data_IF_625926130985
#
_entry.id   IF_625926130985
#
_cell.length_a   1.000
_cell.length_b   1.000
_cell.length_c   1.000
_cell.angle_alpha   90.00
_cell.angle_beta   90.00
_cell.angle_gamma   90.00
#
_symmetry.space_group_name_H-M   'P 1'
#
loop_
_entity.id
_entity.type
_entity.pdbx_description
1 polymer ?
#
# COMPACT_ATOMS: atom_id res chain seq x y z
N UNK A 1 -8.78 -6.31 -8.32
CA UNK A 1 -7.98 -5.05 -7.78
C UNK A 1 -7.29 -5.15 -6.72
N UNK A 2 -5.86 -5.22 -6.70
CA UNK A 2 -5.62 -5.32 -5.28
C UNK A 2 -4.82 -3.96 -5.12
N UNK A 3 -4.67 -3.00 -3.98
CA UNK A 3 -4.29 -2.35 -3.00
C UNK A 3 -3.14 -2.43 -2.31
N UNK A 4 -2.03 -2.25 -2.50
CA UNK A 4 -1.03 -2.59 -1.50
C UNK A 4 -0.98 -1.36 -0.27
N UNK A 5 -0.69 -1.68 0.67
CA UNK A 5 -0.14 -0.75 2.10
C UNK A 5 1.33 -0.51 1.62
N UNK A 6 1.73 0.82 2.13
CA UNK A 6 3.47 1.26 2.21
C UNK A 6 4.00 0.36 2.45
N UNK A 7 3.57 -0.20 3.96
CA UNK A 7 4.37 -1.29 4.38
C UNK A 7 4.94 -2.34 3.49
N UNK A 8 4.25 -2.75 3.13
CA UNK A 8 4.93 -4.00 2.08
C UNK A 8 5.95 -3.31 1.05
N UNK A 9 5.37 -2.12 0.75
CA UNK A 9 6.07 -1.83 -0.71
C UNK A 9 7.90 -1.47 -0.07
N UNK A 10 7.85 -1.16 1.02
CA UNK A 10 8.87 -0.25 1.74
C UNK A 10 9.80 -1.84 2.43
N UNK A 11 9.10 -2.94 2.43
CA UNK A 11 9.94 -3.84 2.86
C UNK A 11 10.35 -5.08 1.79
N UNK A 12 9.58 -4.74 0.59
CA UNK A 12 10.31 -4.91 -0.87
C UNK A 12 11.18 -4.13 -1.54
N UNK A 13 11.58 -2.78 -0.95
CA UNK A 13 12.91 -2.44 -1.23
C UNK A 13 14.10 -2.15 -0.22
N UNK A 14 13.72 -2.78 1.02
CA UNK A 14 14.46 -2.51 1.79
C UNK A 14 15.05 -3.88 1.98
N UNK A 15 16.10 -4.24 1.80
CA UNK A 15 16.88 -5.13 1.80
C UNK A 15 17.25 -6.03 2.99
N UNK A 16 17.61 -4.84 3.86
CA UNK A 16 17.69 -4.92 5.32
C UNK A 16 16.65 -5.56 6.22
N UNK A 17 15.73 -5.56 5.67
CA UNK A 17 14.24 -6.37 6.45
C UNK A 17 14.51 -7.71 6.32
N UNK A 18 13.91 -8.49 7.69
CA UNK A 18 13.86 -9.44 7.13
C UNK A 18 12.80 -10.23 6.37
N UNK A 19 11.81 -9.69 6.21
CA UNK A 19 10.79 -9.49 5.24
C UNK A 19 10.88 -9.12 3.71
N UNK A 20 11.99 -8.99 3.62
CA UNK A 20 12.04 -8.43 2.30
C UNK A 20 12.15 -9.35 1.09
N UNK A 21 12.64 -10.52 1.04
CA UNK A 21 13.03 -11.68 0.39
C UNK A 21 11.36 -11.86 -0.03
N UNK A 22 10.12 -12.06 1.20
CA UNK A 22 8.75 -12.22 0.75
C UNK A 22 8.00 -11.34 0.07
N UNK A 23 8.63 -9.73 0.55
CA UNK A 23 7.67 -8.95 0.45
C UNK A 23 8.09 -8.42 -1.58
N UNK A 24 9.34 -8.95 -1.72
CA UNK A 24 10.13 -8.63 -3.22
C UNK A 24 9.41 -9.85 -4.07
N UNK A 25 9.45 -10.91 -3.92
CA UNK A 25 8.50 -11.91 -4.42
C UNK A 25 7.49 -11.68 -4.53
N UNK A 26 6.31 -11.30 -3.54
CA UNK A 26 5.15 -10.78 -3.42
C UNK A 26 4.63 -9.73 -4.53
N UNK A 27 5.82 -8.55 -4.55
CA UNK A 27 5.74 -7.44 -5.53
C UNK A 27 6.11 -7.82 -6.73
N UNK A 28 6.87 -8.67 -7.43
CA UNK A 28 7.32 -9.16 -8.70
C UNK A 28 5.57 -9.61 -9.07
N UNK A 29 5.19 -10.59 -8.18
CA UNK A 29 4.38 -11.51 -8.69
C UNK A 29 3.23 -10.84 -8.77
N UNK A 30 2.70 -9.34 -8.00
CA UNK A 30 1.99 -8.00 -8.45
C UNK A 30 1.66 -7.71 -10.00
N UNK A 31 2.97 -7.01 -9.96
CA UNK A 31 3.47 -6.70 -11.30
C UNK A 31 3.43 -6.95 -12.54
N UNK A 32 3.79 -8.50 -12.21
CA UNK A 32 3.87 -9.42 -12.84
C UNK A 32 2.24 -10.31 -13.75
N UNK A 33 1.63 -10.47 -12.72
CA UNK A 33 0.59 -10.83 -12.87
C UNK A 33 -0.70 -10.22 -13.72
N UNK A 34 -1.80 -10.78 -13.71
CA UNK A 34 -3.03 -10.44 -14.76
C UNK A 34 -3.93 -9.92 -13.87
N UNK A 35 -3.66 -9.11 -12.81
CA UNK A 35 -4.58 -8.89 -11.62
C UNK A 35 -4.64 -6.96 -11.41
N UNK A 36 -5.22 -6.16 -11.78
CA UNK A 36 -4.86 -4.64 -11.84
C UNK A 36 -4.75 -4.27 -10.42
N UNK A 37 -3.48 -3.09 -10.11
CA UNK A 37 -2.72 -2.68 -8.89
C UNK A 37 -3.24 -1.40 -8.83
N UNK A 38 -4.00 -1.18 -7.86
CA UNK A 38 -4.02 0.57 -7.44
C UNK A 38 -3.34 1.10 -6.73
N UNK A 39 -2.52 2.10 -7.02
CA UNK A 39 -1.71 2.96 -6.31
C UNK A 39 -2.12 4.06 -5.84
N UNK A 40 -2.39 4.39 -4.13
CA UNK A 40 -2.68 5.82 -3.99
C UNK A 40 -1.69 6.61 -3.68
N UNK A 41 -1.80 7.96 -3.74
CA UNK A 41 -1.26 8.71 -3.86
C UNK A 41 -0.31 9.07 -2.58
N UNK A 42 -1.31 8.64 -1.29
CA UNK A 42 -0.46 8.73 0.01
C UNK A 42 0.71 7.61 -0.15
N UNK A 43 0.43 6.42 -0.40
CA UNK A 43 1.50 5.08 -0.70
C UNK A 43 2.42 5.65 -1.96
N UNK A 44 2.24 6.41 -2.50
CA UNK A 44 3.29 6.55 -3.69
C UNK A 44 4.41 7.96 -3.54
N UNK A 45 3.43 8.99 -2.37
CA UNK A 45 4.46 9.97 -1.52
C UNK A 45 5.01 9.66 -0.84
N UNK A 46 4.18 8.29 -0.01
CA UNK A 46 5.52 7.66 1.48
C UNK A 46 6.17 6.78 0.87
N UNK A 47 6.37 6.06 -0.26
CA UNK A 47 7.40 5.56 -0.67
C UNK A 47 8.70 6.55 -0.77
N UNK A 48 8.51 7.73 -1.63
CA UNK A 48 9.61 8.75 -1.84
C UNK A 48 9.87 8.90 -0.85
N UNK A 49 9.04 9.53 0.41
CA UNK A 49 9.83 10.01 1.52
C UNK A 49 9.93 9.05 2.37
N UNK A 50 10.02 7.79 2.84
CA UNK A 50 10.75 6.62 3.28
C UNK A 50 11.79 6.27 2.75
N UNK A 51 11.84 6.35 1.59
CA UNK A 51 13.08 5.50 0.68
C UNK A 51 14.28 6.50 0.82
N UNK A 52 13.78 7.60 1.18
CA UNK A 52 14.85 9.20 1.29
C UNK A 52 15.07 9.17 1.75
N UNK A 53 14.79 8.73 3.03
CA UNK A 53 14.93 9.24 4.54
C UNK A 53 15.93 8.11 5.46
N UNK A 54 16.89 8.73 5.94
CA UNK A 54 17.88 8.12 7.10
C UNK A 54 17.51 7.18 8.10
N UNK A 55 15.94 7.92 8.58
CA UNK A 55 15.27 6.81 9.72
C UNK A 55 15.03 5.28 9.07
N UNK A 56 14.35 5.54 7.79
CA UNK A 56 14.20 3.97 7.31
C UNK A 56 15.19 2.82 6.61
N UNK A 57 16.10 3.87 5.78
CA UNK A 57 17.27 3.01 4.86
C UNK A 57 18.58 3.10 5.81
N UNK A 58 19.32 2.30 5.90
CA UNK A 58 20.78 2.67 5.79
C UNK A 58 21.28 3.74 4.99
N UNK A 59 21.14 3.01 3.92
CA UNK A 59 21.38 4.15 2.83
C UNK A 59 20.56 4.84 1.91
N UNK A 60 20.19 5.60 2.25
CA UNK A 60 18.97 6.45 1.33
C UNK A 60 19.27 6.67 0.46
N UNK A 61 18.13 6.49 -0.72
CA UNK A 61 18.04 6.93 -2.05
C UNK A 61 18.23 8.22 -2.31
N UNK A 62 18.73 8.58 -3.69
CA UNK A 62 18.59 9.72 -4.05
C UNK A 62 17.14 10.11 -4.24
N UNK A 63 16.56 11.40 -4.51
CA UNK A 63 15.33 11.55 -4.67
C UNK A 63 14.76 11.24 -6.31
N UNK A 64 15.74 11.30 -7.00
CA UNK A 64 15.62 11.03 -8.63
C UNK A 64 15.60 9.59 -8.54
N UNK A 65 16.10 8.61 -7.81
CA UNK A 65 16.40 7.58 -8.02
C UNK A 65 15.12 7.15 -7.48
N UNK A 66 14.51 7.40 -6.55
CA UNK A 66 13.01 7.06 -6.20
C UNK A 66 12.10 7.15 -6.73
N UNK A 67 12.40 8.40 -7.41
CA UNK A 67 11.23 8.97 -8.62
C UNK A 67 11.40 7.73 -9.47
N UNK A 68 12.26 7.54 -10.09
CA UNK A 68 12.70 6.55 -11.44
C UNK A 68 11.83 4.92 -11.44
N UNK A 69 11.88 4.70 -9.64
CA UNK A 69 11.16 3.68 -9.08
C UNK A 69 9.37 3.54 -8.84
N UNK A 70 9.50 5.13 -9.10
CA UNK A 70 7.86 5.01 -8.92
C UNK A 70 7.29 5.59 -10.25
N UNK A 71 7.84 5.74 -11.18
CA UNK A 71 7.77 6.02 -12.38
C UNK A 71 7.45 5.02 -13.11
N UNK A 72 8.35 4.17 -13.01
CA UNK A 72 8.65 2.48 -13.48
C UNK A 72 7.52 2.01 -13.17
N UNK A 73 6.82 2.11 -12.17
CA UNK A 73 5.99 1.47 -11.65
C UNK A 73 4.65 1.74 -12.46
N UNK A 74 3.91 3.27 -12.37
CA UNK A 74 2.87 4.03 -13.24
C UNK A 74 3.35 3.51 -14.89
N UNK A 75 3.93 3.36 -15.30
CA UNK A 75 4.50 3.04 -16.57
C UNK A 75 3.91 1.39 -16.90
N UNK A 76 3.59 0.83 -16.08
CA UNK A 76 3.21 -0.61 -16.55
C UNK A 76 1.42 -0.76 -16.28
N UNK A 77 1.33 -1.62 -17.47
CA UNK A 77 0.26 -1.49 -17.92
C UNK A 77 -0.75 -2.15 -16.95
N UNK A 78 -0.80 -3.15 -15.74
CA UNK A 78 -1.50 -3.48 -15.32
C UNK A 78 -1.34 -2.38 -13.31
N UNK A 79 -0.91 -1.56 -13.13
CA UNK A 79 -0.59 -0.18 -12.49
C UNK A 79 -1.17 0.80 -12.90
N UNK A 80 -2.37 1.51 -11.81
CA UNK A 80 -3.02 2.52 -11.88
C UNK A 80 -2.88 3.32 -10.64
N UNK A 81 -3.00 4.40 -10.94
CA UNK A 81 -3.36 5.82 -10.03
C UNK A 81 -4.29 5.81 -9.21
N UNK A 82 -4.64 5.96 -8.14
CA UNK A 82 -6.64 5.58 -7.51
C UNK A 82 -6.80 7.28 -7.48
N UNK A 83 -7.67 7.46 -7.67
CA UNK A 83 -8.18 9.03 -7.32
C UNK A 83 -9.81 8.46 -6.26
N UNK A 84 -9.63 9.84 -4.87
CA UNK A 84 -10.71 8.86 -4.41
C UNK A 84 -12.11 9.36 -5.09
N UNK A 85 -13.23 8.83 -4.87
CA UNK A 85 -14.67 8.88 -5.96
C UNK A 85 -15.30 9.42 -4.42
N UNK A 86 -16.64 9.82 -5.30
CA UNK A 86 -17.69 10.80 -4.81
C UNK A 86 -18.19 10.32 -3.49
N UNK A 87 -18.12 9.14 -2.91
CA UNK A 87 -18.50 8.58 -1.52
C UNK A 87 -17.11 8.49 -0.40
N UNK A 88 -16.28 8.93 -1.54
CA UNK A 88 -14.57 8.59 -0.62
C UNK A 88 -14.81 9.23 1.20
N UNK A 89 -15.70 10.16 1.00
CA UNK A 89 -15.22 11.08 2.32
C UNK A 89 -16.52 10.36 3.32
N UNK A 90 -17.49 10.15 3.00
CA UNK A 90 -18.43 9.02 3.64
C UNK A 90 -17.97 7.97 4.23
N UNK A 91 -17.17 7.25 3.51
CA UNK A 91 -16.33 5.62 3.39
C UNK A 91 -15.33 6.06 5.03
N UNK A 92 -14.71 7.36 4.25
CA UNK A 92 -13.48 7.28 5.39
C UNK A 92 -13.93 8.11 6.60
N UNK A 93 -14.80 8.81 6.46
CA UNK A 93 -15.16 9.04 7.29
C UNK A 93 -16.16 8.82 8.78
N UNK A 94 -16.70 7.78 7.99
CA UNK A 94 -17.78 6.64 8.62
C UNK A 94 -16.89 5.71 9.56
N UNK A 95 -15.51 5.33 8.63
CA UNK A 95 -14.39 4.09 9.31
C UNK A 95 -14.02 5.06 10.97
N UNK A 96 -13.64 6.41 10.65
CA UNK A 96 -13.32 6.73 11.43
C UNK A 96 -14.52 7.36 13.23
N UNK A 97 -15.43 7.43 12.81
CA UNK A 97 -16.22 7.67 13.85
C UNK A 97 -16.69 6.21 14.25
N UNK A 98 -16.35 5.14 13.33
CA UNK A 98 -16.97 4.07 14.04
C UNK A 98 -15.71 3.60 14.95
N UNK A 99 -14.72 3.86 14.30
CA UNK A 99 -13.38 3.17 15.56
C UNK A 99 -13.47 3.99 16.65
N UNK A 100 -13.99 5.52 16.51
CA UNK A 100 -13.66 6.16 17.59
C UNK A 100 -12.31 6.62 17.97
N UNK A 101 -11.40 6.80 16.92
CA UNK A 101 -10.07 6.99 17.03
C UNK A 101 -9.41 7.20 15.99
N UNK A 102 -8.22 8.92 15.36
CA UNK A 102 -7.54 8.99 14.33
C UNK A 102 -6.38 8.76 14.66
N UNK A 103 -5.69 10.18 14.62
CA UNK A 103 -3.90 9.69 14.52
C UNK A 103 -3.49 8.37 13.23
N UNK A 104 -2.81 7.48 13.81
CA UNK A 104 -2.14 6.52 13.26
C UNK A 104 -3.43 5.64 11.70
N UNK A 105 -4.55 5.64 12.46
CA UNK A 105 -5.88 4.84 11.70
C UNK A 105 -6.18 5.98 10.96
N UNK A 106 -5.69 7.28 10.43
CA UNK A 106 -6.58 8.20 9.54
C UNK A 106 -6.35 7.77 8.43
N UNK A 107 -4.54 7.63 8.15
CA UNK A 107 -4.24 7.16 6.51
C UNK A 107 -4.69 5.42 6.28
N UNK A 108 -4.88 5.07 7.35
CA UNK A 108 -5.32 3.51 7.16
C UNK A 108 -6.74 3.67 6.77
N UNK A 109 -7.73 4.46 7.02
CA UNK A 109 -8.70 4.77 6.72
C UNK A 109 -9.21 5.13 5.49
N UNK A 110 -8.80 6.01 4.94
CA UNK A 110 -8.29 6.52 3.84
C UNK A 110 -7.85 5.42 2.56
N UNK A 111 -6.72 4.67 3.04
CA UNK A 111 -6.87 3.24 2.43
C UNK A 111 -7.70 2.37 2.16
N UNK A 112 -8.24 1.97 3.18
CA UNK A 112 -9.24 0.82 3.25
C UNK A 112 -10.01 1.91 2.66
N UNK A 113 -11.04 2.91 2.49
CA UNK A 113 -11.91 3.75 1.63
C UNK A 113 -11.96 3.92 0.65
N UNK A 114 -10.62 4.13 -0.08
CA UNK A 114 -9.76 3.75 -1.67
C UNK A 114 -10.20 2.23 -1.75
N UNK A 115 -9.55 1.40 -1.18
CA UNK A 115 -10.41 -0.17 -1.37
C UNK A 115 -11.56 -0.24 -1.67
N UNK A 116 -12.80 0.31 -1.07
CA UNK A 116 -14.35 0.08 -0.90
C UNK A 116 -14.71 0.31 -2.13
N UNK A 117 -13.99 1.91 -2.50
CA UNK A 117 -14.49 3.23 -3.71
C UNK A 117 -14.33 2.00 -4.91
N UNK A 118 -13.40 1.03 -5.08
CA UNK A 118 -12.59 -0.19 -6.08
C UNK A 118 -12.99 -1.32 -6.34
N UNK A 119 -14.01 -1.33 -5.01
CA UNK A 119 -13.96 -3.26 -5.04
C UNK A 119 -12.59 -4.00 -4.56
N UNK A 120 -11.85 -2.96 -3.94
CA UNK A 120 -10.42 -4.15 -4.41
C UNK A 120 -10.25 -4.83 -3.27
N UNK A 121 -9.13 -5.38 -3.29
CA UNK A 121 -8.78 -6.31 -1.59
C UNK A 121 -7.35 -5.53 -1.21
N UNK A 122 -7.03 -5.49 -0.31
CA UNK A 122 -6.12 -4.22 0.39
C UNK A 122 -4.54 -5.07 1.13
N UNK A 123 -4.00 -5.07 0.73
CA UNK A 123 -2.59 -6.14 1.16
C UNK A 123 -1.38 -5.21 1.97
N UNK A 124 -1.95 -5.59 3.26
CA UNK A 124 -0.74 -4.83 4.28
C UNK A 124 -0.35 -5.98 4.93
N UNK A 125 0.73 -5.75 6.15
CA UNK A 125 1.06 -6.44 7.06
C UNK A 125 0.59 -6.25 8.41
N UNK A 126 -0.36 -5.23 8.55
CA UNK A 126 -0.58 -4.81 9.39
C UNK A 126 -2.03 -5.12 9.68
N UNK A 127 -2.07 -5.83 11.16
CA UNK A 127 -3.40 -6.49 11.19
C UNK A 127 -4.65 -5.18 11.87
N UNK A 128 -4.51 -4.06 11.84
CA UNK A 128 -5.54 -2.86 12.12
C UNK A 128 -6.44 -2.90 10.98
N UNK A 129 -5.89 -3.29 9.99
CA UNK A 129 -7.07 -3.23 9.03
C UNK A 129 -8.12 -4.49 8.80
N UNK A 130 -7.63 -5.15 9.81
CA UNK A 130 -9.14 -6.30 10.37
C UNK A 130 -10.40 -5.37 10.54
N UNK A 131 -9.94 -4.45 11.17
CA UNK A 131 -11.02 -3.46 12.05
C UNK A 131 -12.29 -3.43 11.30
N UNK A 132 -11.58 -2.58 9.90
CA UNK A 132 -12.43 -1.65 9.16
C UNK A 132 -13.34 -2.87 8.58
N UNK A 133 -15.06 -2.13 8.81
CA UNK A 133 -16.03 -3.50 8.37
C UNK A 133 -16.00 -3.14 7.07
N UNK A 134 -16.40 -4.35 6.41
CA UNK A 134 -16.72 -4.54 5.00
C UNK A 134 -15.22 -4.44 3.67
N UNK A 135 -14.36 -4.38 4.78
CA UNK A 135 -12.93 -4.23 4.04
C UNK A 135 -12.72 -5.78 3.45
N UNK A 136 -11.99 -6.11 2.56
CA UNK A 136 -11.41 -7.44 2.19
C UNK A 136 -9.77 -6.81 2.08
N UNK A 137 -9.26 -7.52 3.35
CA UNK A 137 -8.18 -7.40 3.58
C UNK A 137 -7.33 -8.43 3.49
N UNK A 138 -5.97 -8.82 3.42
CA UNK A 138 -5.30 -10.25 3.73
C UNK A 138 -3.84 -9.79 3.92
N UNK A 139 -2.94 -10.18 4.50
CA UNK A 139 -1.48 -10.10 4.92
C UNK A 139 -0.94 -11.18 3.66
N UNK A 140 -0.45 -10.61 2.22
CA UNK A 140 0.39 -11.65 1.70
C UNK A 140 1.59 -12.51 2.22
N UNK A 141 2.14 -11.68 2.90
CA UNK A 141 3.46 -12.56 3.52
C UNK A 141 3.04 -13.78 4.56
N UNK A 142 1.99 -14.02 5.09
CA UNK A 142 1.34 -14.83 5.96
C UNK A 142 0.84 -15.94 5.05
N UNK A 143 0.57 -16.22 3.56
CA UNK A 143 0.05 -16.77 2.83
C UNK A 143 1.01 -17.99 2.77
N UNK A 144 0.90 -19.13 3.45
CA UNK A 144 1.99 -19.97 3.03
C UNK A 144 2.00 -20.37 1.95
N UNK A 145 3.14 -20.65 1.31
CA UNK A 145 3.20 -21.00 -0.46
C UNK A 145 2.34 -22.90 -0.23
N UNK A 146 1.28 -22.63 -0.93
CA UNK A 146 0.77 -24.10 -1.29
C UNK A 146 1.22 -24.60 -2.24
#
# INVERSE_FOLDING_TARGET
MIVPDLNLLIYAHNAADHRHVAAKTWWEDCVNGDEPVGLAWVTVMGIVRLTTSRQVLVVPLPVGTALDVVEGWLAQPIIRLLVPGRHHAQHCFGFLRKLGVGGNLTTDAHLAALALDYQAELHSSDADFARFPGLRWCNPLERKAR
#
